data_IF_802124023089
#
_entry.id   IF_802124023089
#
_cell.length_a   1.000
_cell.length_b   1.000
_cell.length_c   1.000
_cell.angle_alpha   90.00
_cell.angle_beta   90.00
_cell.angle_gamma   90.00
#
_symmetry.space_group_name_H-M   'P 1'
#
loop_
_entity.id
_entity.type
_entity.pdbx_description
1 polymer ?
#
# COMPACT_ATOMS: atom_id res chain seq x y z
N UNK A 1 -39.81 -15.94 8.39
CA UNK A 1 -38.24 -15.86 7.82
C UNK A 1 -37.15 -15.17 8.32
N UNK A 2 -36.75 -15.75 9.43
CA UNK A 2 -36.23 -14.41 11.03
C UNK A 2 -35.16 -14.57 11.44
N UNK A 3 -34.21 -15.69 11.18
CA UNK A 3 -33.37 -16.28 11.89
C UNK A 3 -31.76 -15.74 11.06
N UNK A 4 -31.31 -15.61 10.21
CA UNK A 4 -30.18 -15.67 9.34
C UNK A 4 -29.76 -13.94 9.98
N UNK A 5 -30.16 -13.16 10.66
CA UNK A 5 -29.71 -11.54 10.44
C UNK A 5 -28.77 -11.96 11.69
N UNK A 6 -28.40 -12.69 12.89
CA UNK A 6 -27.59 -12.76 14.07
C UNK A 6 -26.42 -13.30 13.73
N UNK A 7 -25.97 -13.91 12.76
CA UNK A 7 -24.62 -14.39 12.66
C UNK A 7 -24.00 -14.11 11.82
N UNK A 8 -24.03 -12.94 10.73
CA UNK A 8 -23.28 -12.46 9.77
C UNK A 8 -21.80 -11.65 10.09
N UNK A 9 -20.87 -12.16 10.17
CA UNK A 9 -19.24 -11.56 10.15
C UNK A 9 -19.18 -10.66 8.87
N UNK A 10 -18.92 -9.36 8.84
CA UNK A 10 -18.99 -8.66 7.59
C UNK A 10 -17.52 -7.96 7.52
N UNK A 11 -17.12 -8.07 6.49
CA UNK A 11 -15.29 -8.23 6.35
C UNK A 11 -15.01 -7.19 5.59
N UNK A 12 -15.47 -5.22 6.03
CA UNK A 12 -14.43 -4.73 4.89
C UNK A 12 -13.37 -4.26 4.68
N UNK A 13 -12.86 -4.98 2.89
CA UNK A 13 -11.73 -4.90 2.49
C UNK A 13 -11.45 -6.36 2.43
N UNK A 14 -11.06 -6.70 1.21
CA UNK A 14 -10.45 -7.78 0.73
C UNK A 14 -8.98 -7.85 0.43
N UNK A 15 -7.78 -7.68 1.13
CA UNK A 15 -6.74 -7.31 1.93
C UNK A 15 -6.35 -8.94 2.09
N UNK A 16 -5.08 -8.98 2.24
CA UNK A 16 -4.03 -10.00 2.98
C UNK A 16 -4.73 -10.28 4.03
N UNK A 17 -5.15 -9.03 5.03
CA UNK A 17 -6.03 -9.15 6.79
C UNK A 17 -7.53 -9.76 6.34
N UNK A 18 -7.70 -9.55 5.75
CA UNK A 18 -9.54 -9.58 5.73
C UNK A 18 -9.62 -10.91 4.65
N UNK A 19 -9.02 -11.51 4.03
CA UNK A 19 -9.52 -12.79 3.67
C UNK A 19 -8.60 -13.61 4.42
N UNK A 20 -7.65 -13.45 5.42
CA UNK A 20 -6.77 -13.99 6.72
C UNK A 20 -7.89 -14.13 7.37
N UNK A 21 -8.79 -13.04 8.00
CA UNK A 21 -9.80 -13.03 8.93
C UNK A 21 -10.89 -13.99 8.69
N UNK A 22 -11.39 -13.83 7.21
CA UNK A 22 -12.48 -14.87 6.44
C UNK A 22 -12.19 -16.09 6.57
N UNK A 23 -11.08 -16.53 6.51
CA UNK A 23 -10.47 -17.82 6.50
C UNK A 23 -10.70 -18.81 7.20
N UNK A 24 -10.13 -17.82 8.79
CA UNK A 24 -9.75 -18.28 10.18
C UNK A 24 -11.26 -18.41 10.87
N UNK A 25 -12.27 -17.33 10.40
CA UNK A 25 -13.65 -18.08 10.57
C UNK A 25 -14.53 -18.77 9.76
N UNK A 26 -14.04 -19.07 8.81
CA UNK A 26 -14.45 -20.37 8.25
C UNK A 26 -13.77 -21.89 8.40
N UNK A 27 -12.91 -21.75 8.66
CA UNK A 27 -12.02 -22.85 9.86
C UNK A 27 -12.49 -23.42 10.97
N UNK A 28 -13.20 -22.48 12.00
CA UNK A 28 -14.44 -22.77 12.87
C UNK A 28 -15.65 -22.74 12.42
N UNK A 29 -16.22 -22.43 11.50
CA UNK A 29 -17.40 -23.05 10.63
C UNK A 29 -18.50 -21.55 10.76
N UNK A 30 -17.60 -20.38 11.01
CA UNK A 30 -18.32 -19.10 10.92
C UNK A 30 -18.76 -18.78 9.64
N UNK A 31 -19.99 -18.50 8.98
CA UNK A 31 -19.96 -17.75 7.65
C UNK A 31 -19.64 -16.15 7.80
N UNK A 32 -18.98 -15.75 6.69
CA UNK A 32 -18.40 -14.39 7.02
C UNK A 32 -19.00 -13.59 5.20
N UNK A 33 -18.94 -12.31 4.93
CA UNK A 33 -19.37 -11.53 3.71
C UNK A 33 -18.05 -10.39 3.61
N UNK A 34 -17.05 -10.65 2.55
CA UNK A 34 -16.20 -9.62 2.59
C UNK A 34 -16.38 -8.26 1.24
N UNK A 35 -16.49 -7.26 1.57
CA UNK A 35 -16.92 -6.17 0.67
C UNK A 35 -15.34 -5.35 0.08
N UNK A 36 -15.39 -5.66 -1.00
CA UNK A 36 -14.09 -4.96 -1.44
C UNK A 36 -14.50 -3.55 -2.85
N UNK A 37 -13.99 -2.63 -2.95
CA UNK A 37 -14.05 -1.56 -3.92
C UNK A 37 -13.52 -2.13 -5.19
N UNK A 38 -12.78 -3.12 -4.85
CA UNK A 38 -11.72 -3.44 -5.90
C UNK A 38 -12.36 -5.17 -6.94
N UNK A 39 -11.63 -5.12 -8.25
CA UNK A 39 -12.71 -5.85 -8.92
C UNK A 39 -11.81 -7.63 -8.74
N UNK A 40 -10.78 -7.35 -7.79
CA UNK A 40 -10.25 -8.67 -7.38
C UNK A 40 -9.59 -8.70 -5.52
N UNK A 41 -9.64 -10.08 -5.07
CA UNK A 41 -9.68 -9.67 -4.10
C UNK A 41 -7.96 -9.81 -4.11
N UNK A 42 -7.40 -8.93 -2.85
CA UNK A 42 -6.00 -9.26 -2.42
C UNK A 42 -4.58 -7.99 -2.30
N UNK A 43 -5.63 -6.98 -1.98
CA UNK A 43 -5.47 -5.99 -1.99
C UNK A 43 -4.38 -5.22 -2.77
N UNK A 44 -3.67 -3.92 -2.65
CA UNK A 44 -3.09 -3.41 -3.30
C UNK A 44 -1.55 -4.47 -3.95
N UNK A 45 -1.14 -5.04 -2.39
CA UNK A 45 -0.19 -6.19 -2.88
C UNK A 45 -0.30 -7.26 -3.65
N UNK A 46 -0.96 -7.87 -3.10
CA UNK A 46 -1.32 -9.39 -4.41
C UNK A 46 -2.83 -9.63 -5.01
N UNK A 47 -3.36 -7.96 -5.69
CA UNK A 47 -4.07 -7.32 -6.47
C UNK A 47 -2.79 -8.12 -7.77
N UNK A 48 -3.11 -9.64 -8.76
CA UNK A 48 -2.48 -9.41 -9.55
C UNK A 48 -2.62 -8.59 -11.37
N UNK A 49 -2.04 -8.80 -12.26
CA UNK A 49 -2.41 -7.85 -13.45
C UNK A 49 -3.92 -7.84 -13.49
N UNK A 50 -4.25 -6.73 -13.87
CA UNK A 50 -5.89 -6.61 -14.06
C UNK A 50 -6.08 -7.63 -15.62
N UNK A 51 -5.04 -7.61 -16.29
CA UNK A 51 -5.33 -8.43 -17.62
C UNK A 51 -4.91 -9.43 -17.31
N UNK A 52 -4.67 -10.71 -18.20
CA UNK A 52 -3.91 -12.42 -18.13
C UNK A 52 -2.48 -11.52 -18.99
N UNK A 53 -1.35 -12.15 -18.41
CA UNK A 53 -0.34 -11.68 -18.86
C UNK A 53 0.69 -12.94 -18.73
N UNK A 54 1.24 -13.47 -20.02
CA UNK A 54 2.19 -14.49 -20.68
C UNK A 54 3.36 -14.47 -18.99
N UNK A 55 3.75 -13.53 -18.91
CA UNK A 55 4.83 -13.12 -17.72
C UNK A 55 5.16 -11.99 -17.20
N UNK A 56 5.52 -11.62 -15.93
CA UNK A 56 5.95 -10.78 -15.07
C UNK A 56 7.29 -10.91 -14.79
N UNK A 57 8.32 -10.45 -15.64
CA UNK A 57 9.75 -11.33 -15.24
C UNK A 57 10.35 -10.18 -14.35
N UNK A 58 9.62 -9.10 -13.96
CA UNK A 58 10.13 -8.07 -12.97
C UNK A 58 9.65 -7.53 -11.53
N UNK A 59 8.46 -9.12 -11.26
CA UNK A 59 7.67 -9.60 -10.01
C UNK A 59 8.58 -10.36 -9.65
N UNK A 60 8.80 -10.19 -8.41
CA UNK A 60 9.56 -11.18 -7.09
C UNK A 60 8.84 -12.36 -6.65
N UNK A 61 9.47 -13.88 -6.91
CA UNK A 61 8.87 -15.01 -6.71
C UNK A 61 8.24 -15.13 -5.56
N UNK A 62 8.79 -14.35 -4.09
CA UNK A 62 8.05 -14.34 -3.15
C UNK A 62 6.70 -13.40 -3.15
N UNK A 63 6.63 -13.02 -4.05
CA UNK A 63 5.36 -11.65 -4.22
C UNK A 63 3.93 -12.88 -4.92
N UNK A 64 4.78 -13.62 -5.91
CA UNK A 64 3.69 -14.78 -6.47
C UNK A 64 3.61 -15.77 -6.01
N UNK A 65 4.78 -16.31 -4.91
CA UNK A 65 3.71 -17.74 -3.47
C UNK A 65 3.06 -16.65 -3.04
N UNK A 66 3.18 -15.98 -2.49
CA UNK A 66 2.15 -15.07 -1.52
C UNK A 66 0.75 -15.14 -2.09
N UNK A 67 1.23 -14.66 -3.48
CA UNK A 67 -0.37 -14.55 -4.12
C UNK A 67 -1.42 -15.81 -3.90
N UNK A 68 -0.36 -16.75 -4.81
CA UNK A 68 -0.65 -18.50 -4.73
C UNK A 68 -1.55 -18.88 -3.68
N UNK A 69 -0.53 -18.65 -2.56
CA UNK A 69 -1.36 -19.02 -0.92
C UNK A 69 -2.33 -18.38 -0.27
N UNK A 70 -2.69 -17.06 -0.71
CA UNK A 70 -3.54 -16.19 -0.67
C UNK A 70 -4.96 -16.89 -1.62
N UNK A 71 -4.75 -17.41 -2.74
CA UNK A 71 -5.37 -17.82 -3.39
C UNK A 71 -6.30 -19.09 -3.04
N UNK A 72 -4.99 -20.13 -2.74
CA UNK A 72 -5.44 -21.48 -2.29
C UNK A 72 -6.49 -21.57 -1.00
N UNK A 73 -5.83 -20.21 0.22
CA UNK A 73 -6.38 -20.67 1.48
C UNK A 73 -8.40 -20.06 0.99
N UNK A 74 -8.46 -18.90 -0.21
CA UNK A 74 -10.14 -18.94 -0.53
C UNK A 74 -10.49 -19.73 -1.00
N UNK A 75 -10.14 -20.18 -1.63
CA UNK A 75 -10.66 -21.14 -2.64
C UNK A 75 -11.22 -22.81 -1.88
N UNK A 76 -10.15 -23.32 -0.69
CA UNK A 76 -10.42 -24.21 0.28
C UNK A 76 -12.11 -23.47 1.33
N UNK A 77 -12.18 -22.42 0.73
CA UNK A 77 -13.25 -22.13 2.30
C UNK A 77 -14.28 -21.29 1.36
N UNK A 78 -14.38 -21.74 0.53
CA UNK A 78 -15.36 -20.27 -0.63
C UNK A 78 -17.03 -20.51 -0.01
N UNK A 79 -16.62 -21.47 0.04
CA UNK A 79 -18.90 -22.23 0.06
C UNK A 79 -18.96 -21.28 1.67
N UNK A 80 -17.66 -21.00 2.80
CA UNK A 80 -18.28 -20.18 3.78
C UNK A 80 -17.92 -18.51 3.79
N UNK A 81 -17.40 -18.26 2.86
CA UNK A 81 -17.01 -16.58 1.91
C UNK A 81 -17.93 -16.39 0.85
N UNK A 82 -19.01 -15.26 1.38
CA UNK A 82 -19.53 -14.59 0.73
C UNK A 82 -18.94 -13.30 -0.03
N UNK A 83 -18.37 -13.22 -1.38
CA UNK A 83 -17.46 -12.42 -1.57
C UNK A 83 -18.36 -11.44 -2.35
N UNK A 84 -18.36 -9.52 -1.85
CA UNK A 84 -18.76 -8.58 -3.24
C UNK A 84 -17.67 -7.22 -3.24
N UNK A 85 -17.30 -8.23 -4.65
CA UNK A 85 -15.84 -7.14 -5.64
C UNK A 85 -17.08 -5.97 -6.44
N UNK A 86 -15.77 -4.91 -6.36
CA UNK A 86 -16.62 -3.93 -6.58
C UNK A 86 -17.96 -3.10 -5.79
N UNK A 87 -17.68 -3.06 -5.01
CA UNK A 87 -18.75 -2.13 -3.89
C UNK A 87 -18.10 -2.07 -2.86
N UNK A 88 -18.45 -0.72 -3.03
CA UNK A 88 -17.67 0.63 -1.92
C UNK A 88 -18.73 0.30 -0.75
N UNK A 89 -18.09 -0.22 0.69
CA UNK A 89 -18.68 0.83 1.46
C UNK A 89 -18.52 2.34 2.07
N UNK A 90 -19.73 3.06 1.95
CA UNK A 90 -19.79 4.52 2.26
C UNK A 90 -19.87 4.37 3.65
N UNK A 91 -20.32 3.87 4.87
CA UNK A 91 -20.32 4.00 5.89
C UNK A 91 -21.53 3.59 6.69
N UNK A 92 -21.72 3.99 8.29
CA UNK A 92 -22.88 3.08 8.85
C UNK A 92 -23.92 3.67 8.41
N UNK A 93 -25.44 2.64 8.75
CA UNK A 93 -26.67 3.45 8.28
C UNK A 93 -27.41 3.03 9.82
N UNK A 94 -27.25 3.55 10.50
CA UNK A 94 -27.88 3.43 11.75
C UNK A 94 -26.93 2.18 12.73
N UNK A 95 -27.29 1.34 13.35
CA UNK A 95 -26.30 0.97 14.69
C UNK A 95 -25.54 -0.32 14.07
N UNK A 96 -26.31 -0.91 13.53
CA UNK A 96 -25.33 -2.47 12.70
C UNK A 96 -25.77 -2.74 11.22
N UNK A 97 -25.70 -1.48 10.71
CA UNK A 97 -25.55 -1.53 8.87
C UNK A 97 -25.04 -0.81 8.45
N UNK A 98 -24.31 -1.09 7.31
CA UNK A 98 -23.72 -0.41 6.63
C UNK A 98 -24.58 -0.31 5.03
N UNK A 99 -24.12 1.13 4.70
CA UNK A 99 -24.78 1.44 3.20
C UNK A 99 -23.62 1.42 2.54
N UNK A 100 -23.69 0.71 1.42
CA UNK A 100 -23.05 -0.10 0.01
C UNK A 100 -23.84 0.86 -1.13
N UNK A 101 -22.64 0.97 -2.33
CA UNK A 101 -22.87 1.59 -3.18
C UNK A 101 -21.68 0.77 -4.26
N UNK A 102 -22.67 0.08 -5.60
CA UNK A 102 -21.94 -0.52 -6.60
C UNK A 102 -22.80 -0.12 -7.89
N UNK A 103 -22.29 -0.67 -9.21
CA UNK A 103 -23.38 -0.42 -10.39
C UNK A 103 -24.71 -0.58 -10.52
N UNK A 104 -25.01 -0.80 -9.15
CA UNK A 104 -26.90 -1.36 -9.44
C UNK A 104 -27.05 -0.15 -8.52
N UNK A 105 -26.60 0.47 -8.27
CA UNK A 105 -26.91 1.20 -6.99
C UNK A 105 -26.63 1.13 -5.30
N UNK A 106 -27.61 1.71 -4.58
CA UNK A 106 -27.04 1.71 -3.25
C UNK A 106 -27.79 0.42 -2.63
N UNK A 107 -27.50 0.01 -1.81
CA UNK A 107 -27.94 -1.43 -1.20
C UNK A 107 -27.39 -1.00 0.43
N UNK A 108 -28.20 -2.17 1.00
CA UNK A 108 -27.46 -2.30 2.23
C UNK A 108 -27.18 -3.68 3.21
N UNK A 109 -26.33 -3.74 3.81
CA UNK A 109 -25.90 -4.82 4.45
C UNK A 109 -25.65 -4.51 6.23
N UNK A 110 -26.64 -5.43 6.70
CA UNK A 110 -26.54 -5.20 8.31
C UNK A 110 -25.46 -7.05 8.25
N UNK A 111 -25.06 -6.63 9.91
CA UNK A 111 -23.79 -7.34 10.18
C UNK A 111 -24.06 -7.70 11.70
N UNK A 112 -23.23 -8.44 12.25
CA UNK A 112 -23.66 -8.82 13.67
C UNK A 112 -22.02 -8.92 14.43
N UNK A 113 -20.99 -8.84 13.47
CA UNK A 113 -19.98 -8.71 13.91
C UNK A 113 -19.32 -8.01 12.77
N UNK A 114 -18.43 -6.62 12.77
CA UNK A 114 -17.77 -6.13 11.88
C UNK A 114 -16.08 -5.85 11.90
N UNK A 115 -15.42 -6.63 10.97
CA UNK A 115 -13.64 -6.73 10.89
C UNK A 115 -13.41 -5.15 9.91
N UNK A 116 -13.14 -4.66 10.11
CA UNK A 116 -12.70 -3.09 9.02
C UNK A 116 -10.38 -3.91 8.77
N UNK A 117 -10.47 -4.17 7.43
CA UNK A 117 -9.69 -4.60 6.72
C UNK A 117 -9.41 -4.00 5.75
N UNK A 118 -9.31 -2.29 5.69
CA UNK A 118 -9.47 -1.16 4.89
C UNK A 118 -7.92 -0.36 4.42
N UNK A 119 -7.05 -1.18 5.26
CA UNK A 119 -5.43 -1.36 5.01
C UNK A 119 -5.42 0.42 5.35
N UNK A 120 -4.46 0.84 4.08
CA UNK A 120 -3.14 2.18 4.42
C UNK A 120 -3.68 2.74 3.06
N UNK A 121 -3.26 4.00 2.56
CA UNK A 121 -2.61 4.81 1.23
C UNK A 121 -1.74 5.23 1.54
N UNK A 122 -1.04 6.03 0.23
CA UNK A 122 -0.04 6.14 0.24
C UNK A 122 0.07 7.87 1.03
N UNK A 123 1.08 8.14 1.95
CA UNK A 123 1.01 9.57 2.09
C UNK A 123 1.65 10.26 1.02
N UNK A 124 0.91 10.97 0.66
CA UNK A 124 1.11 12.44 -0.35
C UNK A 124 1.69 13.47 0.70
N UNK A 125 2.97 13.71 -0.06
CA UNK A 125 3.72 15.14 0.22
C UNK A 125 3.51 16.21 -0.79
N UNK A 126 3.31 17.26 -0.36
CA UNK A 126 3.18 18.57 -1.16
C UNK A 126 4.81 18.83 -1.29
N UNK A 127 5.25 19.75 -1.99
CA UNK A 127 6.34 20.52 -2.57
C UNK A 127 5.85 21.15 -3.89
N UNK A 128 6.37 22.11 -4.47
CA UNK A 128 6.38 23.27 -5.39
C UNK A 128 6.61 22.16 -6.83
N UNK A 129 5.29 21.99 -7.98
CA UNK A 129 5.52 20.90 -8.89
C UNK A 129 4.63 19.76 -9.14
N UNK A 130 4.63 19.09 -7.42
CA UNK A 130 4.04 17.98 -7.20
C UNK A 130 3.10 17.82 -8.01
N UNK A 131 2.22 18.35 -8.70
CA UNK A 131 1.05 18.49 -9.80
C UNK A 131 1.23 17.78 -11.12
N UNK A 132 2.61 18.17 -11.09
CA UNK A 132 2.75 18.17 -12.86
C UNK A 132 2.91 16.86 -13.11
N UNK A 133 2.21 16.67 -14.64
CA UNK A 133 2.46 15.20 -14.65
C UNK A 133 3.52 14.54 -15.38
N UNK A 134 3.65 13.48 -14.89
CA UNK A 134 4.90 12.80 -14.38
C UNK A 134 5.53 12.46 -13.05
N UNK A 135 4.97 13.94 -12.04
CA UNK A 135 4.82 13.10 -10.62
C UNK A 135 3.50 12.05 -10.38
N UNK A 136 4.71 10.71 -9.78
CA UNK A 136 3.36 9.63 -8.91
C UNK A 136 3.72 9.18 -7.92
N UNK A 137 2.88 9.20 -7.12
CA UNK A 137 3.48 8.31 -5.65
C UNK A 137 3.70 7.00 -5.96
N UNK A 138 4.90 6.65 -5.34
CA UNK A 138 5.76 5.22 -5.28
C UNK A 138 5.00 4.24 -5.35
N UNK A 139 4.03 3.64 -4.77
CA UNK A 139 3.05 2.15 -4.99
C UNK A 139 2.30 2.60 -6.44
N UNK A 140 1.66 3.68 -6.38
CA UNK A 140 1.56 4.26 -8.05
C UNK A 140 2.40 3.61 -8.91
N UNK A 141 3.32 4.34 -8.94
CA UNK A 141 4.35 3.22 -10.10
C UNK A 141 4.36 1.86 -9.97
N UNK A 142 4.59 1.20 -8.96
CA UNK A 142 4.94 0.13 -8.49
C UNK A 142 3.40 -0.82 -9.09
N UNK A 143 1.65 0.05 -9.34
CA UNK A 143 0.85 -0.97 -9.25
C UNK A 143 0.89 -1.11 -10.96
N UNK A 144 1.47 -0.18 -11.54
CA UNK A 144 1.56 0.14 -13.05
C UNK A 144 2.49 -0.86 -13.81
N UNK A 145 3.37 -0.78 -13.11
CA UNK A 145 4.42 -2.05 -13.32
C UNK A 145 3.79 -3.28 -13.04
N UNK A 146 3.22 -3.69 -11.91
CA UNK A 146 2.38 -4.86 -11.68
C UNK A 146 1.28 -5.49 -12.66
N UNK A 147 0.40 -4.34 -13.41
CA UNK A 147 -0.36 -4.49 -14.27
C UNK A 147 0.09 -4.55 -15.83
N UNK A 148 1.59 -4.60 -16.31
CA UNK A 148 2.05 -4.47 -17.73
C UNK A 148 1.16 -4.03 -18.66
N UNK A 149 0.65 -2.71 -18.18
CA UNK A 149 -0.11 -1.96 -19.19
C UNK A 149 1.05 -0.86 -19.83
N UNK A 150 1.89 -0.37 -19.11
CA UNK A 150 2.59 0.66 -19.16
C UNK A 150 3.72 1.20 -18.65
N UNK A 151 4.96 1.39 -19.44
CA UNK A 151 6.45 2.43 -18.56
C UNK A 151 5.98 3.12 -18.19
N UNK A 152 5.94 4.08 -16.77
CA UNK A 152 5.59 4.97 -16.26
C UNK A 152 5.95 6.46 -16.09
N UNK A 153 7.13 5.99 -16.88
CA UNK A 153 8.39 6.70 -17.76
C UNK A 153 9.07 6.34 -18.58
N UNK A 154 10.20 6.97 -19.22
CA UNK A 154 11.06 6.49 -20.17
C UNK A 154 12.77 7.02 -19.26
N UNK A 155 12.79 8.26 -18.32
CA UNK A 155 13.54 8.05 -17.80
C UNK A 155 13.53 9.00 -15.84
N UNK A 156 13.25 8.38 -15.76
CA UNK A 156 13.12 8.28 -13.79
C UNK A 156 13.60 8.18 -13.03
N UNK A 157 13.61 9.46 -11.81
CA UNK A 157 14.26 9.32 -10.68
C UNK A 157 12.91 8.80 -9.51
N UNK A 158 13.29 8.15 -8.46
CA UNK A 158 12.75 7.58 -7.40
C UNK A 158 12.94 8.87 -6.12
N UNK A 159 12.41 9.27 -5.44
CA UNK A 159 12.22 10.70 -4.07
C UNK A 159 11.96 9.70 -2.99
N UNK A 160 12.18 9.83 -1.43
CA UNK A 160 11.31 9.58 -0.62
C UNK A 160 12.34 8.84 -0.02
N UNK A 161 11.04 7.97 1.12
CA UNK A 161 12.56 7.09 2.09
C UNK A 161 11.55 5.95 2.14
N UNK A 162 12.39 5.02 2.63
CA UNK A 162 11.74 3.33 2.98
C UNK A 162 11.96 2.36 2.13
N UNK A 163 11.65 1.26 2.55
CA UNK A 163 12.51 -0.03 1.56
C UNK A 163 11.80 -0.28 0.10
N UNK A 164 10.45 0.60 -0.12
CA UNK A 164 9.86 0.67 -1.53
C UNK A 164 10.63 1.01 -2.69
N UNK A 165 11.46 2.43 -1.98
CA UNK A 165 12.46 2.77 -3.33
C UNK A 165 13.01 1.69 -3.60
N UNK A 166 14.12 1.17 -3.05
CA UNK A 166 14.98 0.14 -4.15
C UNK A 166 14.16 -0.97 -4.67
N UNK A 167 13.23 -1.08 -4.13
CA UNK A 167 12.31 -2.35 -4.93
C UNK A 167 11.82 -1.75 -5.89
N UNK A 168 11.26 -0.34 -6.17
CA UNK A 168 10.78 -0.20 -7.26
C UNK A 168 11.35 0.37 -8.35
N UNK A 169 13.06 0.62 -7.74
CA UNK A 169 13.79 0.95 -8.77
C UNK A 169 14.25 -0.44 -9.64
N UNK A 170 14.38 -1.14 -8.80
CA UNK A 170 14.89 -2.60 -9.15
C UNK A 170 13.75 -2.78 -10.44
N UNK A 171 12.89 -2.83 -10.01
CA UNK A 171 11.67 -3.06 -10.94
C UNK A 171 11.52 -2.49 -12.29
N UNK A 172 11.63 -0.88 -12.52
CA UNK A 172 11.73 0.41 -13.46
C UNK A 172 12.77 -0.39 -14.12
N UNK A 173 14.08 -0.82 -13.51
CA UNK A 173 14.96 -0.90 -15.01
C UNK A 173 14.92 -2.22 -15.20
N UNK A 174 14.28 -3.22 -14.24
CA UNK A 174 14.07 -4.28 -15.18
C UNK A 174 13.02 -4.15 -16.20
N UNK A 175 12.23 -3.57 -16.44
CA UNK A 175 11.15 -2.94 -17.01
C UNK A 175 11.32 -1.99 -18.39
N UNK A 176 13.06 -1.59 -18.17
CA UNK A 176 13.80 -1.26 -19.68
C UNK A 176 13.70 0.83 -19.26
N UNK A 177 13.23 0.73 -17.93
CA UNK A 177 12.86 2.69 -17.75
C UNK A 177 14.78 2.60 -16.73
N UNK A 178 15.31 4.31 -17.39
CA UNK A 178 16.20 4.49 -17.26
C UNK A 178 16.96 5.06 -15.62
N UNK A 179 16.68 4.85 -14.70
CA UNK A 179 16.67 4.98 -13.48
C UNK A 179 17.76 5.80 -12.74
N UNK A 180 17.60 7.27 -12.86
CA UNK A 180 18.80 7.98 -13.15
C UNK A 180 19.05 8.04 -11.55
N UNK A 181 18.26 8.08 -11.21
CA UNK A 181 19.01 8.46 -9.20
C UNK A 181 17.58 7.59 -8.05
N UNK A 182 18.03 7.04 -7.22
CA UNK A 182 16.94 6.71 -5.80
C UNK A 182 17.69 8.13 -4.71
N UNK A 183 16.86 8.52 -4.11
CA UNK A 183 16.99 9.48 -3.02
C UNK A 183 16.28 9.36 -1.91
N UNK A 184 17.04 9.25 -1.15
CA UNK A 184 16.76 8.60 0.04
C UNK A 184 16.99 9.24 1.34
N UNK A 185 15.55 10.15 1.49
CA UNK A 185 15.94 11.03 2.51
C UNK A 185 16.44 10.82 3.97
N UNK A 186 16.28 10.01 4.40
CA UNK A 186 17.08 9.03 5.45
C UNK A 186 18.36 9.37 5.47
N UNK A 187 19.57 9.90 6.32
CA UNK A 187 20.74 9.35 6.49
C UNK A 187 21.26 7.73 6.66
N UNK A 188 22.20 7.48 5.34
CA UNK A 188 22.38 5.75 5.93
C UNK A 188 22.63 5.31 7.24
N UNK A 189 23.14 6.31 8.39
CA UNK A 189 23.59 5.60 10.11
C UNK A 189 22.23 5.22 10.26
N UNK A 190 20.87 5.99 10.42
CA UNK A 190 19.78 5.74 10.51
C UNK A 190 19.23 4.40 10.36
N UNK A 191 18.67 4.25 8.76
CA UNK A 191 18.82 3.30 8.01
C UNK A 191 19.30 2.26 8.30
N UNK A 192 20.66 2.14 9.00
CA UNK A 192 21.39 1.07 9.33
C UNK A 192 21.26 1.03 10.59
N UNK A 193 20.59 1.75 11.64
CA UNK A 193 20.16 1.05 12.97
C UNK A 193 19.15 0.48 12.70
N UNK A 194 18.13 0.90 12.03
CA UNK A 194 16.75 0.22 11.88
C UNK A 194 16.97 -1.25 11.24
N UNK A 195 18.25 -1.23 10.32
CA UNK A 195 18.06 -2.49 9.45
C UNK A 195 18.86 -3.31 10.65
N UNK A 196 19.78 -3.20 11.36
CA UNK A 196 20.44 -3.82 12.69
C UNK A 196 19.19 -4.37 13.46
N UNK A 197 18.09 -3.86 13.56
CA UNK A 197 16.90 -4.06 14.43
C UNK A 197 16.23 -5.43 13.77
N UNK A 198 16.01 -5.51 12.03
CA UNK A 198 15.96 -6.03 11.23
C UNK A 198 16.49 -7.50 11.19
N UNK A 199 17.67 -7.57 11.76
CA UNK A 199 18.90 -9.24 11.69
C UNK A 199 17.72 -10.08 12.22
N UNK A 200 17.32 -9.92 12.75
CA UNK A 200 16.31 -11.34 13.51
C UNK A 200 15.24 -12.19 12.25
N UNK A 201 15.33 -11.12 11.40
CA UNK A 201 13.90 -12.06 9.28
C UNK A 201 15.44 -11.89 8.38
N UNK A 202 15.82 -13.04 8.31
CA UNK A 202 17.28 -13.47 8.16
C UNK A 202 16.75 -13.35 6.14
N UNK A 203 15.40 -13.64 5.80
CA UNK A 203 14.80 -13.29 4.20
C UNK A 203 14.66 -12.07 4.34
N UNK A 204 14.37 -11.03 4.66
CA UNK A 204 13.92 -9.82 4.47
C UNK A 204 15.59 -8.78 4.40
N UNK A 205 16.21 -9.22 5.14
CA UNK A 205 17.55 -8.12 5.28
C UNK A 205 18.41 -9.33 3.90
N UNK A 206 18.26 -10.58 3.26
CA UNK A 206 19.06 -11.26 2.05
C UNK A 206 18.58 -10.19 0.59
N UNK A 207 16.46 -9.92 0.85
CA UNK A 207 16.46 -9.18 0.09
C UNK A 207 16.86 -7.72 -0.10
N UNK A 208 17.10 -7.09 0.85
CA UNK A 208 17.95 -5.71 0.82
C UNK A 208 18.75 -5.82 -0.04
N UNK A 209 19.84 -6.41 1.25
CA UNK A 209 20.82 -6.63 0.10
C UNK A 209 21.22 -6.90 -1.13
N UNK A 210 20.06 -8.20 -1.64
CA UNK A 210 20.03 -8.31 -3.43
C UNK A 210 19.47 -7.34 -3.99
N UNK A 211 18.76 -5.95 -3.85
CA UNK A 211 18.33 -4.95 -4.33
C UNK A 211 19.80 -3.72 -4.33
N UNK A 212 20.38 -3.73 -3.22
CA UNK A 212 21.44 -2.96 -3.41
C UNK A 212 22.87 -3.11 -4.33
N UNK A 213 22.51 -4.79 -4.08
CA UNK A 213 24.00 -5.25 -5.06
C UNK A 213 23.50 -4.91 -6.44
N UNK A 214 21.98 -4.98 -6.78
CA UNK A 214 21.71 -4.92 -7.96
C UNK A 214 21.59 -3.25 -8.60
N UNK A 215 21.81 -2.53 -7.73
CA UNK A 215 21.72 -1.08 -8.10
C UNK A 215 23.01 -0.67 -8.32
N UNK A 216 23.59 -1.44 -7.59
CA UNK A 216 25.06 -1.00 -7.52
C UNK A 216 25.98 -1.60 -8.61
N UNK A 217 25.36 -2.93 -8.94
CA UNK A 217 25.67 -3.40 -10.48
C UNK A 217 25.53 -2.81 -11.65
N UNK A 218 24.33 -2.30 -11.89
CA UNK A 218 23.46 -1.57 -12.87
C UNK A 218 24.39 -0.34 -12.59
N UNK A 219 24.99 0.06 -11.92
CA UNK A 219 25.49 1.90 -11.93
C UNK A 219 24.57 3.06 -11.41
N UNK A 220 23.12 2.21 -10.89
CA UNK A 220 22.18 3.22 -10.77
C UNK A 220 22.23 3.59 -9.31
N UNK A 221 22.24 5.31 -9.02
CA UNK A 221 22.65 6.07 -8.33
C UNK A 221 21.92 5.94 -7.26
N UNK A 222 22.39 5.81 -5.46
CA UNK A 222 21.52 5.90 -4.79
C UNK A 222 21.96 6.63 -3.48
N UNK A 223 21.63 7.97 -3.30
CA UNK A 223 21.82 9.03 -2.41
C UNK A 223 20.80 8.78 -0.92
N UNK A 224 21.88 8.93 0.15
CA UNK A 224 21.54 8.73 1.45
C UNK A 224 21.29 10.43 1.95
N UNK A 225 20.61 10.69 2.70
CA UNK A 225 19.95 11.58 3.14
C UNK A 225 19.96 12.66 2.07
N UNK A 226 19.56 12.41 1.03
CA UNK A 226 18.83 13.28 -0.16
C UNK A 226 17.44 13.63 -0.36
N UNK A 227 16.58 14.67 -0.52
CA UNK A 227 15.53 14.31 -0.75
C UNK A 227 15.24 15.19 -1.82
N UNK A 228 13.46 15.36 -2.17
CA UNK A 228 12.78 16.72 -3.38
C UNK A 228 12.63 17.61 -2.71
N UNK A 229 13.32 18.57 -3.86
CA UNK A 229 12.49 20.05 -3.30
C UNK A 229 11.89 20.34 -3.94
N UNK A 230 12.15 20.33 -5.69
CA UNK A 230 10.99 20.71 -6.53
C UNK A 230 10.53 19.92 -7.87
N UNK A 231 9.40 20.29 -8.17
CA UNK A 231 9.12 19.53 -9.98
C UNK A 231 9.42 20.96 -10.65
N UNK A 232 10.15 20.66 -12.10
CA UNK A 232 9.98 21.42 -13.00
C UNK A 232 9.55 21.14 -14.37
N UNK A 233 8.70 22.25 -15.19
CA UNK A 233 7.82 21.78 -16.14
C UNK A 233 7.33 22.71 -16.89
N UNK A 234 6.97 23.34 -17.83
CA UNK A 234 5.69 23.62 -18.31
C UNK A 234 4.47 22.85 -18.55
N UNK A 235 4.34 22.00 -19.30
CA UNK A 235 3.14 21.04 -19.41
C UNK A 235 3.14 19.64 -18.58
N UNK A 236 4.56 19.18 -18.86
CA UNK A 236 4.64 17.75 -17.81
C UNK A 236 6.03 18.08 -17.09
N UNK A 237 6.61 17.42 -16.44
CA UNK A 237 7.35 17.32 -15.71
C UNK A 237 8.93 17.07 -16.85
N UNK A 238 9.74 18.11 -16.58
CA UNK A 238 11.42 17.81 -17.46
C UNK A 238 12.03 17.65 -16.59
N UNK A 239 12.00 18.48 -15.57
CA UNK A 239 13.40 18.01 -14.32
C UNK A 239 13.31 18.37 -13.02
N UNK A 240 13.58 17.76 -12.07
CA UNK A 240 13.38 17.70 -10.26
C UNK A 240 14.77 18.54 -9.78
N UNK A 241 14.56 19.20 -8.47
CA UNK A 241 15.78 19.27 -7.86
C UNK A 241 15.59 18.65 -6.30
N UNK A 242 17.14 18.31 -5.91
CA UNK A 242 16.90 17.46 -5.15
C UNK A 242 18.28 17.99 -4.26
N UNK A 243 18.24 18.09 -2.96
CA UNK A 243 19.64 18.41 -2.20
C UNK A 243 19.51 17.38 -0.90
N UNK A 244 20.82 17.43 -0.23
CA UNK A 244 20.43 17.03 1.13
C UNK A 244 19.59 17.90 2.26
N UNK A 245 19.14 16.49 3.60
CA UNK A 245 18.02 17.31 4.53
C UNK A 245 19.26 17.38 5.24
N UNK A 246 18.28 18.56 6.05
CA UNK A 246 19.44 18.25 7.88
C UNK A 246 18.47 17.58 8.80
N UNK A 247 18.86 17.74 9.82
CA UNK A 247 18.30 17.02 10.94
C UNK A 247 16.54 16.87 11.23
N UNK A 248 15.90 18.02 10.61
CA UNK A 248 14.68 18.41 10.85
C UNK A 248 13.67 17.84 9.73
N UNK A 249 14.70 17.62 8.80
CA UNK A 249 14.19 16.83 7.20
C UNK A 249 13.92 18.76 6.35
N UNK A 250 14.57 19.40 7.13
CA UNK A 250 14.59 20.57 5.63
C UNK A 250 15.67 20.48 4.55
N UNK A 251 15.16 20.55 3.35
CA UNK A 251 15.95 20.99 2.61
C UNK A 251 17.16 21.55 2.13
N UNK A 252 18.36 21.30 2.40
CA UNK A 252 19.89 22.86 2.04
C UNK A 252 19.61 22.76 0.98
N UNK A 253 18.69 23.96 0.20
CA UNK A 253 18.87 24.31 -1.08
C UNK A 253 19.41 24.94 -1.90
N UNK A 254 20.71 25.40 -1.17
CA UNK A 254 22.08 25.87 -1.65
C UNK A 254 22.96 24.56 -2.10
N UNK A 255 22.47 23.77 -2.21
CA UNK A 255 23.42 22.32 -1.89
C UNK A 255 22.58 21.75 -3.19
N UNK A 256 21.40 22.16 -3.69
CA UNK A 256 20.36 22.07 -4.61
C UNK A 256 20.90 21.30 -5.96
N UNK A 257 20.64 19.94 -6.40
CA UNK A 257 21.44 19.86 -7.68
C UNK A 257 20.32 19.27 -8.68
N UNK A 258 19.64 19.93 -9.77
CA UNK A 258 18.84 19.40 -10.88
C UNK A 258 19.19 18.10 -11.90
N UNK A 259 18.23 17.68 -11.98
CA UNK A 259 18.14 15.82 -12.53
C UNK A 259 17.05 16.07 -13.30
N UNK A 260 17.47 16.07 -14.65
CA UNK A 260 16.39 15.82 -15.68
C UNK A 260 15.90 14.32 -15.76
N UNK A 261 14.47 14.86 -15.97
CA UNK A 261 13.37 13.13 -15.90
C UNK A 261 12.13 13.95 -16.54
N UNK A 262 11.51 12.70 -16.77
CA UNK A 262 10.30 12.30 -17.57
C UNK A 262 9.53 12.39 -16.39
N UNK A 263 9.34 11.52 -15.75
CA UNK A 263 8.46 11.71 -14.45
C UNK A 263 9.24 10.50 -12.81
N UNK A 264 8.68 10.88 -11.84
CA UNK A 264 9.30 10.68 -10.60
C UNK A 264 8.26 9.60 -10.19
N UNK A 265 8.81 8.82 -9.01
CA UNK A 265 8.08 8.16 -8.20
C UNK A 265 8.42 8.96 -6.51
N UNK A 266 7.26 9.25 -6.09
CA UNK A 266 7.47 10.04 -5.04
C UNK A 266 6.79 9.17 -3.76
N UNK A 267 7.85 8.83 -2.70
CA UNK A 267 7.30 7.68 -1.36
C UNK A 267 7.71 8.28 -0.24
N UNK A 268 7.18 8.76 0.49
CA UNK A 268 7.07 8.79 2.19
C UNK A 268 6.28 8.27 3.23
N UNK A 269 5.89 6.92 2.78
CA UNK A 269 5.28 6.10 3.72
C UNK A 269 4.06 5.79 3.76
N UNK A 270 3.26 5.12 4.83
CA UNK A 270 1.71 5.48 4.29
C UNK A 270 0.74 5.88 5.32
N UNK A 271 -0.39 5.96 5.38
CA UNK A 271 -1.60 6.29 6.80
C UNK A 271 -2.15 5.51 6.48
N UNK A 272 -3.01 4.69 7.16
CA UNK A 272 -4.09 3.89 7.46
C UNK A 272 -5.28 4.85 7.08
N UNK A 273 -5.78 3.76 6.38
CA UNK A 273 -7.47 4.09 6.00
C UNK A 273 -8.44 4.20 7.22
N UNK A 274 -8.71 5.16 7.87
CA UNK A 274 -9.59 5.16 9.20
C UNK A 274 -10.55 5.55 9.26
N UNK A 275 -10.92 6.27 7.82
CA UNK A 275 -11.93 7.21 7.71
C UNK A 275 -13.13 6.76 8.04
N UNK A 276 -13.36 4.80 8.00
CA UNK A 276 -14.37 4.04 8.23
C UNK A 276 -14.76 3.92 9.58
N UNK A 277 -13.63 3.94 10.65
CA UNK A 277 -13.51 3.49 11.65
C UNK A 277 -14.16 4.94 12.42
N UNK A 278 -13.35 6.03 12.01
CA UNK A 278 -13.98 7.43 12.56
C UNK A 278 -15.57 7.18 12.13
N UNK A 279 -16.12 6.85 11.26
CA UNK A 279 -17.43 7.63 10.81
C UNK A 279 -18.29 6.39 11.38
N UNK A 280 -17.51 5.17 12.07
CA UNK A 280 -18.71 4.34 12.94
C UNK A 280 -18.08 4.97 14.45
N UNK A 281 -17.71 5.83 14.58
CA UNK A 281 -17.83 6.12 15.96
C UNK A 281 -16.20 5.65 17.00
N UNK A 282 -15.18 5.15 16.08
CA UNK A 282 -14.44 4.26 16.86
C UNK A 282 -13.62 5.21 17.75
N UNK A 283 -13.04 4.87 18.98
CA UNK A 283 -12.09 5.79 19.24
C UNK A 283 -10.64 5.60 18.27
N UNK A 284 -9.85 6.64 18.72
CA UNK A 284 -8.40 6.93 17.77
C UNK A 284 -7.65 7.21 19.24
N UNK A 285 -6.35 6.79 18.92
CA UNK A 285 -4.94 7.22 19.32
C UNK A 285 -3.96 7.63 17.91
N UNK A 286 -3.63 8.86 18.49
CA UNK A 286 -2.33 9.40 17.72
C UNK A 286 -1.35 8.48 17.33
N UNK A 287 -0.35 7.90 16.20
CA UNK A 287 0.60 7.42 15.60
C UNK A 287 1.74 7.75 14.97
N UNK A 288 2.53 8.36 15.23
CA UNK A 288 3.40 9.03 14.96
C UNK A 288 3.73 8.55 13.04
N UNK A 289 3.52 7.36 12.95
CA UNK A 289 4.11 6.72 11.38
C UNK A 289 2.47 7.05 10.77
N UNK A 290 1.64 6.70 11.45
CA UNK A 290 0.05 6.11 10.80
C UNK A 290 -0.89 7.43 10.85
N UNK A 291 -0.35 8.46 12.18
CA UNK A 291 -1.57 9.30 12.35
C UNK A 291 -2.42 8.74 13.14
N UNK A 292 -3.70 9.47 12.87
CA UNK A 292 -5.11 8.62 13.96
C UNK A 292 -5.52 7.54 13.40
N UNK A 293 -5.36 6.28 14.60
CA UNK A 293 -5.31 5.05 14.34
C UNK A 293 -6.50 4.45 15.25
N UNK A 294 -7.48 3.96 15.15
CA UNK A 294 -8.31 3.37 15.64
C UNK A 294 -7.67 2.64 17.48
N UNK A 295 -8.30 3.10 18.60
CA UNK A 295 -8.06 2.45 19.66
C UNK A 295 -8.15 1.06 19.83
N UNK A 296 -7.26 0.48 20.15
CA UNK A 296 -8.01 -1.46 19.72
C UNK A 296 -6.86 -2.39 21.39
N UNK A 297 -7.65 -2.81 21.80
CA UNK A 297 -6.96 -4.34 22.94
C UNK A 297 -5.92 -5.04 22.30
N UNK A 298 -5.61 -6.50 22.75
CA UNK A 298 -4.76 -7.51 22.15
C UNK A 298 -5.03 -7.92 21.51
N UNK A 299 -6.60 -8.22 21.07
CA UNK A 299 -7.35 -8.87 20.73
C UNK A 299 -8.17 -8.26 19.12
N UNK A 300 -7.35 -7.17 18.87
CA UNK A 300 -7.57 -6.45 17.66
C UNK A 300 -9.58 -5.29 17.93
N UNK A 301 -10.06 -5.81 19.48
CA UNK A 301 -11.51 -5.09 19.46
C UNK A 301 -11.32 -3.81 19.26
N UNK A 302 -12.34 -2.91 19.00
CA UNK A 302 -12.62 -1.54 19.30
C UNK A 302 -13.64 -1.83 20.62
N UNK A 303 -13.86 -0.18 20.97
CA UNK A 303 -14.81 0.37 22.00
C UNK A 303 -16.06 -0.40 21.88
N UNK A 304 -16.60 -0.46 20.62
CA UNK A 304 -17.29 -1.52 20.16
C UNK A 304 -17.32 -2.81 19.89
N UNK A 305 -17.86 -3.26 20.99
CA UNK A 305 -17.53 -5.07 21.23
C UNK A 305 -18.09 -6.01 19.82
N UNK A 306 -18.45 -5.47 18.88
CA UNK A 306 -19.20 -5.84 17.86
C UNK A 306 -18.25 -5.37 16.81
N UNK A 307 -16.75 -4.80 16.39
CA UNK A 307 -15.71 -4.08 15.66
C UNK A 307 -14.69 -4.56 16.08
N UNK A 308 -13.85 -5.10 15.10
CA UNK A 308 -12.66 -5.24 15.18
C UNK A 308 -11.75 -4.56 14.03
N UNK A 309 -10.77 -4.30 14.46
CA UNK A 309 -9.75 -3.84 12.78
C UNK A 309 -8.69 -4.52 12.73
N UNK A 310 -7.90 -4.89 11.76
CA UNK A 310 -7.07 -5.69 11.26
C UNK A 310 -6.21 -5.38 10.56
N UNK A 311 -5.16 -5.69 10.08
CA UNK A 311 -4.42 -4.96 9.22
C UNK A 311 -3.28 -3.61 8.90
N UNK A 312 -3.00 -2.61 7.94
CA UNK A 312 -2.01 -1.71 7.95
C UNK A 312 -3.35 -0.67 7.84
#
# INVERSE_FOLDING_TARGET
MTSQTHDKVVIVGGGPAGTAAAAELARHGLKSVIIDEAPKLGGVIYRGPLRKTDSLPHLDDNLKRAMTALQTRYQAHRESIEVKTQTRVLGPEGSNQLLLSDDSGLSRQPYAHLILATGCHERSIPFPGWQLPGVMLLGGVQLQLKSSLVRPGQRMALVGTGPLLPLVACQLHKAGVDVVGVYEASPFAKLAKEAVALLNKPKLTLSGMSMMSYLKKHKIPFKYGWGIVSAQGEDQLSSIHVAPYDSQWRPQRDLAEQVAVDAIGVGYGFVARTQLAMLLGLEHTYSKVSGYVPALDEWHQSQNHSAFVVGD
#
